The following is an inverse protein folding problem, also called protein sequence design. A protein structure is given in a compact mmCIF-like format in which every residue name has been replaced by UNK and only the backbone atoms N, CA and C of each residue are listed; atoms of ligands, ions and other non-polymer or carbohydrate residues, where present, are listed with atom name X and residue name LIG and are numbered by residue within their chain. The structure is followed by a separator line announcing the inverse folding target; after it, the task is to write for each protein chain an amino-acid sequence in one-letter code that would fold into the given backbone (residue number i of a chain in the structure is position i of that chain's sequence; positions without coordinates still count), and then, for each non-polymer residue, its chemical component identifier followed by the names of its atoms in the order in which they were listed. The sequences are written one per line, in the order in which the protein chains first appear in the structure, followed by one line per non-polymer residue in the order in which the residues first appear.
data_IF_261883556467
#
_entry.id   IF_261883556467
#
_cell.length_a   1.000
_cell.length_b   1.000
_cell.length_c   1.000
_cell.angle_alpha   90.00
_cell.angle_beta   90.00
_cell.angle_gamma   90.00
#
_symmetry.space_group_name_H-M   'P 1'
#
loop_
_entity.id
_entity.type
_entity.pdbx_description
1 polymer ?
#
# COMPACT_ATOMS: atom_id res chain seq x y z
N UNK A 1 -6.74 0.89 11.51
CA UNK A 1 -5.52 0.30 11.75
C UNK A 1 -5.86 0.56 13.61
N UNK A 2 -6.35 1.28 14.50
CA UNK A 2 -5.85 1.34 15.56
C UNK A 2 -7.32 0.33 16.00
N UNK A 3 -8.40 -0.20 15.23
CA UNK A 3 -9.54 -1.13 16.08
C UNK A 3 -8.80 -2.66 15.67
N UNK A 4 -7.86 -3.01 14.45
CA UNK A 4 -7.66 -4.12 14.59
C UNK A 4 -6.19 -4.25 15.66
N UNK A 5 -5.05 -3.05 15.65
CA UNK A 5 -4.55 -3.24 16.83
C UNK A 5 -4.99 -3.95 18.32
N UNK A 6 -6.09 -2.86 18.26
CA UNK A 6 -7.13 -3.07 19.91
C UNK A 6 -7.28 -4.64 19.61
N UNK A 7 -7.83 -5.44 18.78
CA UNK A 7 -8.60 -6.30 18.87
C UNK A 7 -7.65 -8.08 19.08
N UNK A 8 -6.52 -7.49 18.78
CA UNK A 8 -5.45 -8.31 18.55
C UNK A 8 -4.69 -8.36 20.16
N UNK A 9 -4.58 -7.28 20.56
CA UNK A 9 -4.21 -6.55 21.85
C UNK A 9 -5.23 -7.94 22.59
N UNK A 10 -6.33 -7.57 22.69
CA UNK A 10 -7.31 -8.51 23.85
C UNK A 10 -7.15 -9.50 23.09
N UNK A 11 -7.42 -10.05 22.18
CA UNK A 11 -6.69 -11.59 22.20
C UNK A 11 -5.14 -12.13 22.77
N UNK A 12 -4.52 -11.67 22.41
CA UNK A 12 -3.18 -11.71 23.39
C UNK A 12 -3.31 -11.84 24.95
N UNK A 13 -4.01 -11.08 25.10
CA UNK A 13 -4.03 -10.68 27.40
C UNK A 13 -5.24 -11.68 27.68
N UNK A 14 -5.65 -12.64 26.83
CA UNK A 14 -6.54 -13.74 26.90
C UNK A 14 -6.04 -14.99 27.57
N UNK A 15 -4.52 -14.79 28.13
CA UNK A 15 -3.56 -15.88 28.21
C UNK A 15 -3.22 -16.93 27.10
N UNK A 16 -3.46 -16.52 25.74
CA UNK A 16 -3.46 -17.55 24.90
C UNK A 16 -1.73 -18.15 24.40
N UNK A 17 -0.81 -17.37 24.97
CA UNK A 17 0.43 -17.44 24.78
C UNK A 17 1.28 -18.73 25.57
N UNK A 18 0.02 -18.87 26.59
CA UNK A 18 0.72 -19.95 27.79
C UNK A 18 -0.04 -21.19 27.20
N UNK A 19 -1.05 -21.41 26.41
CA UNK A 19 -1.77 -23.10 25.86
C UNK A 19 -0.78 -24.03 25.20
N UNK A 20 0.37 -23.19 24.49
CA UNK A 20 1.63 -24.02 24.02
C UNK A 20 2.36 -24.83 25.13
N UNK A 21 1.95 -24.24 25.97
CA UNK A 21 3.19 -24.91 27.29
C UNK A 21 2.27 -25.76 28.57
N UNK A 22 0.88 -25.69 28.30
CA UNK A 22 -0.07 -26.13 29.33
C UNK A 22 -0.13 -27.85 28.68
N UNK A 23 0.23 -28.54 29.58
CA UNK A 23 0.24 -29.94 29.41
C UNK A 23 -1.42 -30.27 29.36
N UNK A 24 -1.49 -31.59 28.31
CA UNK A 24 -3.20 -32.10 27.66
C UNK A 24 -3.15 -32.69 29.18
N UNK A 25 -4.01 -32.09 29.95
CA UNK A 25 -4.93 -33.53 30.89
C UNK A 25 -5.41 -34.50 30.51
N UNK A 26 -4.82 -35.64 31.42
CA UNK A 26 -5.11 -37.03 31.08
C UNK A 26 -6.40 -37.02 31.39
N UNK A 27 -7.18 -38.27 30.33
CA UNK A 27 -8.20 -39.17 30.42
C UNK A 27 -8.41 -39.70 32.03
N UNK A 28 -9.54 -39.70 32.54
CA UNK A 28 -9.30 -40.49 34.01
C UNK A 28 -9.52 -41.97 33.72
N UNK A 29 -8.49 -42.44 34.43
CA UNK A 29 -8.80 -44.27 34.22
C UNK A 29 -9.46 -44.84 34.72
N UNK A 30 -10.43 -45.92 34.29
CA UNK A 30 -12.04 -46.37 35.12
C UNK A 30 -11.29 -47.31 36.46
N UNK A 31 -9.93 -47.86 36.08
CA UNK A 31 -9.13 -49.06 37.46
C UNK A 31 -8.88 -47.61 38.26
N UNK A 32 -8.73 -47.47 38.33
CA UNK A 32 -8.54 -45.96 39.40
C UNK A 32 -8.83 -45.92 40.43
N UNK A 33 -10.83 -46.11 40.31
CA UNK A 33 -12.01 -45.73 40.85
C UNK A 33 -12.12 -46.93 41.14
N UNK A 34 -11.80 -48.06 40.89
CA UNK A 34 -12.12 -50.00 41.32
C UNK A 34 -11.48 -50.17 43.03
N UNK A 35 -12.50 -50.25 43.81
CA UNK A 35 -11.89 -50.83 45.34
C UNK A 35 -12.85 -52.38 45.20
N UNK A 36 -11.49 -52.95 45.69
CA UNK A 36 -11.87 -54.15 46.20
C UNK A 36 -11.65 -54.58 47.77
N UNK A 37 -12.70 -54.96 47.89
CA UNK A 37 -13.48 -55.55 49.26
C UNK A 37 -12.54 -56.89 50.18
N UNK A 38 -12.40 -57.07 51.11
CA UNK A 38 -11.70 -58.07 52.47
C UNK A 38 -12.19 -59.53 51.62
N UNK A 39 -13.27 -59.52 50.70
CA UNK A 39 -14.10 -60.72 50.40
C UNK A 39 -13.58 -61.14 49.05
N UNK A 40 -12.85 -60.09 48.03
CA UNK A 40 -12.63 -60.22 46.69
C UNK A 40 -13.42 -59.49 45.77
N UNK A 41 -14.86 -58.77 46.48
CA UNK A 41 -15.50 -57.83 45.34
C UNK A 41 -14.93 -57.37 45.09
N UNK A 42 -15.08 -56.66 43.95
CA UNK A 42 -14.76 -55.54 42.83
C UNK A 42 -15.65 -54.58 42.80
N UNK A 43 -15.62 -53.07 43.65
CA UNK A 43 -16.99 -52.24 43.59
C UNK A 43 -16.48 -51.29 42.61
N UNK A 44 -16.66 -50.65 41.42
CA UNK A 44 -16.39 -49.38 40.83
C UNK A 44 -17.28 -48.36 41.60
N UNK A 45 -16.37 -46.85 41.93
CA UNK A 45 -17.09 -46.04 42.14
C UNK A 45 -17.48 -44.94 41.40
N UNK A 46 -18.55 -45.47 40.73
CA UNK A 46 -19.10 -44.65 39.14
C UNK A 46 -19.05 -43.19 39.34
N UNK A 47 -19.53 -42.86 40.57
CA UNK A 47 -20.02 -41.26 40.82
C UNK A 47 -18.58 -40.21 40.59
N UNK A 48 -17.63 -40.54 41.66
CA UNK A 48 -16.30 -40.45 41.44
C UNK A 48 -15.85 -40.08 39.94
N UNK A 49 -15.72 -41.63 39.81
CA UNK A 49 -14.82 -41.78 37.91
C UNK A 49 -15.99 -40.95 37.04
N UNK A 50 -17.58 -40.46 37.28
CA UNK A 50 -17.90 -40.29 36.38
C UNK A 50 -17.69 -37.90 36.66
N UNK A 51 -18.00 -37.82 37.70
CA UNK A 51 -17.29 -36.46 37.75
C UNK A 51 -15.98 -35.41 37.45
N UNK A 52 -14.98 -36.65 37.75
CA UNK A 52 -13.38 -36.53 36.79
C UNK A 52 -13.73 -36.37 35.40
N UNK A 53 -14.53 -37.89 34.66
CA UNK A 53 -14.62 -37.77 33.05
C UNK A 53 -15.40 -36.05 32.86
N UNK A 54 -16.79 -35.66 33.66
CA UNK A 54 -17.11 -34.26 33.07
C UNK A 54 -16.25 -33.29 33.48
N UNK A 55 -15.26 -33.24 34.60
CA UNK A 55 -14.10 -32.17 34.59
C UNK A 55 -13.03 -32.26 33.62
N UNK A 56 -12.89 -33.82 32.96
CA UNK A 56 -11.44 -33.65 32.07
C UNK A 56 -12.20 -33.06 30.73
N UNK A 57 -13.63 -33.43 30.07
CA UNK A 57 -14.22 -32.93 29.16
C UNK A 57 -14.30 -31.66 29.22
N UNK A 58 -14.69 -31.54 30.35
CA UNK A 58 -14.60 -29.80 30.54
C UNK A 58 -13.06 -28.28 30.40
N UNK A 59 -12.47 -29.34 30.77
CA UNK A 59 -10.82 -29.24 30.69
C UNK A 59 -10.41 -29.01 29.06
N UNK A 60 -10.22 -30.00 28.53
CA UNK A 60 -10.66 -30.46 27.02
C UNK A 60 -11.13 -29.50 25.78
N UNK A 61 -12.10 -29.02 26.56
CA UNK A 61 -13.25 -28.03 25.87
C UNK A 61 -12.47 -26.33 25.81
N UNK A 62 -12.35 -26.63 26.84
CA UNK A 62 -11.65 -24.87 27.85
C UNK A 62 -10.33 -24.97 26.92
N UNK A 63 -9.31 -26.28 26.67
CA UNK A 63 -8.04 -25.92 25.91
C UNK A 63 -8.31 -26.03 24.33
N UNK A 64 -9.26 -26.52 23.51
CA UNK A 64 -9.61 -26.87 22.48
C UNK A 64 -10.28 -24.99 22.10
N UNK A 65 -10.86 -24.33 22.85
CA UNK A 65 -11.55 -22.82 22.51
C UNK A 65 -10.52 -22.32 22.65
N UNK A 66 -9.61 -22.18 23.85
CA UNK A 66 -7.97 -21.55 23.83
C UNK A 66 -7.36 -21.65 22.59
N UNK A 67 -6.73 -22.64 22.01
CA UNK A 67 -6.21 -22.94 20.75
C UNK A 67 -6.96 -22.81 19.49
N UNK A 68 -8.37 -22.69 19.43
CA UNK A 68 -8.76 -21.72 18.21
C UNK A 68 -8.90 -20.01 18.39
N UNK A 69 -8.81 -19.60 19.62
CA UNK A 69 -8.43 -18.36 19.89
C UNK A 69 -6.88 -18.01 19.38
N UNK A 70 -5.73 -18.80 19.45
CA UNK A 70 -4.74 -18.69 19.01
C UNK A 70 -4.36 -18.73 17.76
N UNK A 71 -4.88 -19.67 16.71
CA UNK A 71 -4.74 -19.44 15.79
C UNK A 71 -5.66 -18.39 15.02
N UNK A 72 -6.12 -17.98 15.62
CA UNK A 72 -7.25 -16.65 14.82
C UNK A 72 -6.29 -15.19 15.25
N UNK A 73 -5.83 -15.25 16.87
CA UNK A 73 -4.91 -14.24 16.90
C UNK A 73 -3.28 -14.34 16.01
N UNK A 74 -2.69 -15.42 15.58
CA UNK A 74 -1.49 -15.61 14.71
C UNK A 74 -2.21 -15.35 13.39
N UNK A 75 -3.70 -15.74 12.67
CA UNK A 75 -3.86 -15.35 11.43
C UNK A 75 -4.11 -13.88 11.47
N UNK A 76 -4.36 -13.17 12.30
CA UNK A 76 -5.15 -11.63 12.28
C UNK A 76 -3.68 -11.29 12.37
N UNK A 77 -2.58 -11.29 13.33
CA UNK A 77 -1.57 -11.11 13.23
C UNK A 77 -0.83 -10.44 12.19
N UNK A 78 -0.53 -11.64 11.20
CA UNK A 78 0.09 -12.13 10.04
C UNK A 78 -0.71 -11.23 9.05
N UNK A 79 -2.01 -11.17 9.11
CA UNK A 79 -2.80 -10.36 7.99
C UNK A 79 -2.45 -8.64 8.29
N UNK A 80 -2.26 -8.36 9.61
CA UNK A 80 -1.57 -6.86 10.29
C UNK A 80 -0.40 -6.65 9.84
N UNK A 81 0.84 -7.34 9.69
CA UNK A 81 2.28 -7.36 9.71
C UNK A 81 2.25 -7.46 8.44
N UNK A 82 1.53 -8.04 7.43
CA UNK A 82 1.24 -7.45 5.85
C UNK A 82 0.77 -6.69 5.38
N UNK A 83 -0.35 -6.23 6.00
CA UNK A 83 -1.15 -4.92 5.58
C UNK A 83 0.06 -3.52 5.74
N UNK A 84 0.63 -3.66 7.10
CA UNK A 84 1.40 -2.70 7.44
C UNK A 84 2.46 -2.50 6.26
N UNK A 85 3.01 -4.14 5.77
CA UNK A 85 4.12 -3.71 4.66
C UNK A 85 3.34 -3.14 3.74
N UNK A 86 2.66 -3.12 2.97
CA UNK A 86 1.86 -2.93 2.25
C UNK A 86 1.42 -1.69 1.89
N UNK A 87 1.23 -1.16 2.96
CA UNK A 87 0.72 0.65 3.50
C UNK A 87 2.79 0.86 3.47
N UNK A 88 3.36 0.54 3.86
CA UNK A 88 4.72 1.26 3.89
C UNK A 88 5.12 1.52 2.58
N UNK A 89 5.22 0.01 1.89
CA UNK A 89 5.39 0.21 0.53
C UNK A 89 4.83 0.93 -0.74
N UNK A 90 3.22 1.45 -0.15
CA UNK A 90 2.60 1.97 -0.85
C UNK A 90 3.33 3.53 -0.55
N UNK A 91 3.37 3.89 0.62
CA UNK A 91 3.86 5.34 0.97
C UNK A 91 5.31 5.58 0.35
N UNK A 92 6.30 4.20 0.18
CA UNK A 92 7.27 4.71 -0.42
C UNK A 92 6.93 5.19 -2.27
N UNK A 93 5.93 4.20 -2.80
CA UNK A 93 5.83 4.10 -4.17
C UNK A 93 5.31 5.96 -4.61
N UNK A 94 3.85 6.43 -3.38
CA UNK A 94 3.40 7.32 -3.77
C UNK A 94 4.69 8.52 -3.44
N UNK A 95 5.65 8.44 -2.97
CA UNK A 95 7.08 9.74 -2.05
C UNK A 95 7.65 9.62 -3.71
N UNK A 96 7.73 8.34 -4.35
CA UNK A 96 8.83 8.12 -5.63
C UNK A 96 7.98 8.54 -6.82
N UNK A 97 6.97 8.61 -6.80
CA UNK A 97 5.93 9.13 -8.52
C UNK A 97 5.83 10.80 -7.50
N UNK A 98 5.85 11.03 -6.74
CA UNK A 98 6.45 12.94 -6.47
C UNK A 98 7.41 13.21 -6.71
N UNK A 99 8.50 12.31 -6.30
CA UNK A 99 9.55 13.41 -7.00
C UNK A 99 10.31 12.93 -7.94
N UNK A 100 9.44 11.64 -8.81
CA UNK A 100 9.62 12.08 -10.79
C UNK A 100 8.85 12.70 -11.15
N UNK A 101 7.59 12.97 -10.92
CA UNK A 101 7.02 14.19 -11.49
C UNK A 101 7.45 15.67 -10.77
N UNK A 102 7.38 15.65 -10.06
CA UNK A 102 8.82 17.06 -9.69
C UNK A 102 9.81 17.75 -10.37
N UNK A 103 10.38 16.34 -10.64
CA UNK A 103 11.97 16.59 -11.36
C UNK A 103 11.74 16.34 -12.85
N UNK A 104 10.71 15.75 -13.13
CA UNK A 104 9.76 16.10 -14.96
C UNK A 104 8.98 17.43 -14.92
N UNK A 105 8.60 18.13 -14.07
CA UNK A 105 8.23 19.59 -13.87
C UNK A 105 9.11 20.45 -14.22
N UNK A 106 10.42 20.37 -13.25
CA UNK A 106 11.70 20.86 -13.70
C UNK A 106 12.52 21.15 -15.04
N UNK A 107 12.20 19.44 -15.35
CA UNK A 107 12.77 19.35 -16.70
C UNK A 107 11.88 19.78 -17.74
N UNK A 108 11.01 20.20 -17.55
CA UNK A 108 9.57 21.04 -18.72
C UNK A 108 9.69 22.63 -18.74
N UNK A 109 10.30 23.04 -17.30
CA UNK A 109 10.42 24.23 -17.26
C UNK A 109 11.44 24.34 -17.75
N UNK A 110 12.67 23.74 -17.80
CA UNK A 110 13.92 24.11 -18.59
C UNK A 110 13.70 24.30 -19.77
N UNK A 111 13.29 23.19 -20.42
CA UNK A 111 12.93 23.14 -22.29
C UNK A 111 12.24 24.26 -22.57
N UNK A 112 10.89 24.47 -21.99
CA UNK A 112 10.29 25.91 -21.78
C UNK A 112 10.82 27.30 -21.91
N UNK A 113 11.52 27.11 -20.92
CA UNK A 113 12.72 28.90 -21.16
C UNK A 113 13.64 28.41 -22.35
N UNK A 114 14.30 27.47 -22.46
CA UNK A 114 15.12 27.49 -23.59
C UNK A 114 14.33 27.56 -25.28
N UNK A 115 13.25 27.18 -25.16
CA UNK A 115 12.60 27.28 -26.37
C UNK A 115 11.94 28.62 -26.54
N UNK A 116 11.96 29.10 -25.11
CA UNK A 116 11.38 30.60 -25.37
C UNK A 116 12.48 31.49 -26.03
N UNK A 117 13.43 31.86 -25.60
CA UNK A 117 14.64 31.71 -26.18
C UNK A 117 15.20 32.00 -27.19
N UNK A 118 15.45 30.25 -27.53
CA UNK A 118 15.18 30.30 -28.93
C UNK A 118 13.46 31.12 -30.13
N UNK A 119 12.79 31.04 -29.73
CA UNK A 119 11.57 31.92 -30.54
C UNK A 119 11.75 33.05 -30.58
N UNK A 120 12.67 33.49 -28.88
CA UNK A 120 12.76 35.13 -29.09
C UNK A 120 14.05 35.64 -30.27
N UNK A 121 15.10 34.59 -30.41
CA UNK A 121 16.16 34.77 -31.15
C UNK A 121 16.08 34.62 -32.99
N UNK A 122 14.57 33.76 -32.72
CA UNK A 122 14.09 33.78 -34.28
C UNK A 122 13.23 34.40 -34.74
N UNK A 123 12.56 35.23 -34.07
CA UNK A 123 11.34 36.19 -34.05
C UNK A 123 11.98 37.25 -34.71
N UNK A 124 13.50 37.40 -33.88
CA UNK A 124 14.38 38.46 -34.11
C UNK A 124 15.42 38.57 -35.85
N UNK A 125 15.58 36.97 -35.74
CA UNK A 125 15.87 36.79 -36.97
C UNK A 125 14.79 36.98 -38.43
N UNK A 126 13.90 37.07 -37.89
CA UNK A 126 12.44 37.04 -38.86
C UNK A 126 12.57 38.56 -39.33
N UNK A 127 12.28 39.36 -38.49
CA UNK A 127 12.57 41.01 -38.59
C UNK A 127 13.47 41.54 -39.63
N UNK A 128 14.81 41.09 -39.27
CA UNK A 128 16.18 41.25 -40.13
C UNK A 128 15.81 40.61 -41.69
N UNK A 129 15.11 39.67 -41.50
CA UNK A 129 15.10 38.90 -43.00
C UNK A 129 14.04 39.43 -44.30
N UNK A 130 12.80 40.02 -42.94
CA UNK A 130 11.84 40.99 -43.81
C UNK A 130 12.54 42.50 -44.15
N UNK A 131 13.31 42.80 -43.42
CA UNK A 131 14.00 44.18 -43.98
C UNK A 131 14.47 43.66 -45.24
N UNK A 132 15.46 42.49 -45.42
CA UNK A 132 16.17 42.35 -46.29
C UNK A 132 15.55 41.72 -47.44
N UNK A 133 14.04 41.61 -47.28
CA UNK A 133 12.65 41.20 -48.88
C UNK A 133 12.49 42.49 -49.32
N UNK A 134 12.50 43.70 -48.07
CA UNK A 134 11.83 45.15 -48.23
C UNK A 134 12.70 45.82 -48.99
N UNK A 135 14.35 45.09 -48.74
CA UNK A 135 14.98 45.99 -49.69
C UNK A 135 15.89 45.05 -50.66
N UNK A 136 14.84 44.12 -51.03
CA UNK A 136 15.68 43.01 -52.60
C UNK A 136 16.71 42.44 -52.37
N UNK A 137 17.18 42.16 -51.05
CA UNK A 137 18.50 41.22 -50.67
C UNK A 137 17.76 39.65 -50.62
N UNK A 138 16.95 39.37 -50.19
CA UNK A 138 16.24 37.60 -49.76
C UNK A 138 14.95 37.62 -50.74
N UNK A 139 14.92 36.69 -51.47
CA UNK A 139 13.71 35.78 -52.17
C UNK A 139 12.49 36.12 -51.27
N UNK A 140 10.70 36.61 -51.64
CA UNK A 140 10.32 36.35 -50.27
C UNK A 140 10.08 34.77 -50.23
N UNK A 141 10.21 34.07 -51.41
CA UNK A 141 9.56 32.60 -50.76
C UNK A 141 10.68 32.19 -49.77
N UNK A 142 11.99 32.33 -49.46
CA UNK A 142 13.10 32.28 -48.90
C UNK A 142 12.73 33.00 -47.27
N UNK A 143 12.17 34.04 -47.33
CA UNK A 143 11.45 34.47 -45.90
C UNK A 143 10.21 33.64 -45.64
N UNK A 144 9.36 32.84 -46.57
CA UNK A 144 8.07 32.58 -46.08
C UNK A 144 8.45 30.91 -45.30
N UNK A 145 9.69 30.27 -45.55
CA UNK A 145 10.23 29.17 -45.16
C UNK A 145 10.75 29.78 -44.05
N UNK A 146 11.03 30.91 -43.73
CA UNK A 146 11.78 31.28 -42.24
C UNK A 146 10.60 31.27 -40.98
N UNK A 147 9.59 32.23 -41.73
CA UNK A 147 7.91 32.19 -41.11
C UNK A 147 7.73 30.44 -40.65
N UNK A 148 7.46 29.85 -41.46
CA UNK A 148 6.75 28.34 -41.22
C UNK A 148 7.71 27.70 -40.29
N UNK A 149 9.29 27.92 -39.78
CA UNK A 149 10.13 26.69 -39.30
C UNK A 149 9.77 27.86 -37.74
N UNK A 150 9.30 29.46 -37.52
CA UNK A 150 9.01 30.40 -36.66
C UNK A 150 7.63 29.76 -36.03
N UNK A 151 6.50 29.31 -36.88
CA UNK A 151 5.29 28.79 -36.33
C UNK A 151 5.40 27.54 -35.91
N UNK A 152 5.90 26.70 -36.27
CA UNK A 152 6.56 24.95 -35.54
C UNK A 152 7.06 25.56 -34.52
N UNK A 153 7.62 26.27 -34.32
CA UNK A 153 8.68 26.41 -32.91
C UNK A 153 7.78 27.50 -32.12
N UNK A 154 6.67 28.05 -32.02
CA UNK A 154 5.72 28.42 -31.09
C UNK A 154 4.54 27.44 -30.82
N UNK A 155 4.48 26.65 -31.91
CA UNK A 155 3.11 25.56 -31.88
C UNK A 155 3.83 24.57 -30.79
N UNK A 156 5.53 24.26 -30.58
CA UNK A 156 6.17 23.69 -29.62
C UNK A 156 6.20 23.72 -28.79
N UNK A 157 6.35 24.96 -28.05
CA UNK A 157 6.61 25.61 -26.98
C UNK A 157 4.97 25.78 -26.60
N UNK A 158 3.75 26.43 -27.22
CA UNK A 158 2.14 25.81 -26.39
C UNK A 158 1.99 24.82 -26.13
N UNK A 159 2.37 23.32 -26.61
CA UNK A 159 2.41 22.41 -26.47
C UNK A 159 3.01 22.09 -25.08
N UNK A 160 4.64 22.29 -25.26
CA UNK A 160 5.40 21.74 -23.88
C UNK A 160 4.67 23.14 -22.88
N UNK A 161 4.21 23.88 -22.70
CA UNK A 161 3.23 24.82 -21.83
C UNK A 161 2.14 23.90 -21.22
N UNK A 162 1.68 23.67 -22.28
CA UNK A 162 0.56 22.57 -21.97
C UNK A 162 0.35 21.45 -21.25
N UNK A 163 1.48 20.69 -21.63
CA UNK A 163 2.14 19.03 -20.78
C UNK A 163 2.29 19.39 -19.40
N UNK A 164 3.33 20.53 -19.61
CA UNK A 164 3.38 21.76 -17.68
C UNK A 164 2.55 21.96 -17.40
N UNK A 165 1.67 22.32 -17.71
CA UNK A 165 0.45 22.63 -16.86
C UNK A 165 -0.41 21.73 -16.25
N UNK A 166 -0.87 20.36 -17.44
CA UNK A 166 -1.48 19.37 -17.05
C UNK A 166 -0.49 18.44 -15.80
N UNK A 167 0.58 18.28 -15.74
CA UNK A 167 1.44 17.53 -15.02
C UNK A 167 1.50 18.60 -13.84
N UNK A 168 0.84 19.72 -14.09
CA UNK A 168 0.76 20.63 -12.57
C UNK A 168 -0.21 20.60 -11.72
N UNK A 169 -0.74 20.59 -12.48
CA UNK A 169 -2.72 20.06 -11.81
C UNK A 169 -3.06 18.96 -11.59
N UNK A 170 -2.51 18.12 -12.15
CA UNK A 170 -2.21 16.40 -11.90
C UNK A 170 -1.49 16.62 -10.24
N UNK A 171 -0.68 16.82 -10.03
CA UNK A 171 0.35 16.62 -8.58
C UNK A 171 -0.92 17.35 -7.77
N UNK A 172 -1.06 19.11 -8.18
CA UNK A 172 -1.94 19.70 -7.12
C UNK A 172 -3.10 19.45 -6.80
N UNK A 173 -4.22 18.68 -7.51
CA UNK A 173 -5.14 18.31 -7.56
C UNK A 173 -5.53 17.07 -8.10
N UNK A 174 -4.91 15.88 -7.20
CA UNK A 174 -5.50 14.92 -7.90
C UNK A 174 -6.48 14.17 -7.52
N UNK A 175 -7.39 14.66 -7.09
CA UNK A 175 -8.57 14.15 -6.53
C UNK A 175 -9.52 14.96 -7.67
N UNK A 176 -9.47 16.25 -8.67
CA UNK A 176 -9.91 16.16 -9.97
C UNK A 176 -9.83 15.28 -11.34
N UNK A 177 -9.05 14.42 -11.23
CA UNK A 177 -8.48 13.38 -12.28
C UNK A 177 -9.77 12.10 -12.06
N UNK A 178 -10.42 12.30 -11.07
CA UNK A 178 -11.45 11.32 -10.95
C UNK A 178 -12.57 11.57 -11.59
N UNK A 179 -12.91 12.72 -11.81
CA UNK A 179 -13.88 13.30 -12.50
C UNK A 179 -14.70 12.75 -14.12
N UNK A 180 -13.21 12.06 -14.67
CA UNK A 180 -13.53 12.26 -16.37
C UNK A 180 -13.62 11.18 -16.74
#
# INVERSE_FOLDING_TARGET
MKLTKDYMKDLKDDGIKDIMNEDVAEAPNKSNYITTDVNGNSTLDSGTYALNLISYEQQELTYYVKLKSYESYLDGKYSYDEAQVKLDDTEKSIKNALKENYSTLLDLENKIDTLKEQVNSTNTKLKFANAQVDMGLMLKNDYYKQVVASEDLDTSLRKLIYTHNNLRDSIQEPWILSNS
#
